data_IF_397458356300
#
_entry.id   IF_397458356300
#
_cell.length_a   1.000
_cell.length_b   1.000
_cell.length_c   1.000
_cell.angle_alpha   90.00
_cell.angle_beta   90.00
_cell.angle_gamma   90.00
#
_symmetry.space_group_name_H-M   'P 1'
#
loop_
_entity.id
_entity.type
_entity.pdbx_description
1 polymer ?
#
# COMPACT_ATOMS: atom_id res chain seq x y z
N UNK A 1 -5.61 2.34 -2.76
CA UNK A 1 -4.40 2.47 -1.69
C UNK A 1 -4.57 4.26 -1.37
N UNK A 2 -4.21 4.66 0.09
CA UNK A 2 -4.48 5.66 0.29
C UNK A 2 -3.21 6.21 1.16
N UNK A 3 -2.01 7.19 1.00
CA UNK A 3 -1.34 8.00 1.55
C UNK A 3 -1.52 8.83 2.69
N UNK A 4 -1.65 9.08 4.04
CA UNK A 4 -2.23 9.90 4.88
C UNK A 4 -0.44 10.57 4.95
N UNK A 5 -0.48 12.21 5.57
CA UNK A 5 0.46 12.80 5.90
C UNK A 5 0.80 12.29 7.23
N UNK A 6 0.57 11.83 8.08
CA UNK A 6 0.70 11.04 9.33
C UNK A 6 1.29 9.64 9.29
N UNK A 7 1.87 9.54 8.02
CA UNK A 7 2.55 8.34 7.96
C UNK A 7 1.74 6.97 8.27
N UNK A 8 0.42 6.88 8.24
CA UNK A 8 -0.50 5.91 8.02
C UNK A 8 -0.89 5.53 6.32
N UNK A 9 -1.08 4.03 5.98
CA UNK A 9 -1.41 4.18 4.98
C UNK A 9 -2.46 3.18 4.72
N UNK A 10 -3.77 3.31 4.14
CA UNK A 10 -4.67 2.23 3.82
C UNK A 10 -4.67 1.78 2.65
N UNK A 11 -4.98 0.19 2.76
CA UNK A 11 -4.86 -0.44 1.48
C UNK A 11 -6.35 -1.04 1.72
N UNK A 12 -7.25 -1.06 0.64
CA UNK A 12 -8.24 -1.83 0.60
C UNK A 12 -8.15 -2.49 -0.56
N UNK A 13 -8.38 -3.76 -0.65
CA UNK A 13 -8.09 -5.23 -1.46
C UNK A 13 -9.68 -5.27 -1.27
N UNK A 14 -9.88 -5.18 -2.36
CA UNK A 14 -11.37 -5.75 -3.30
C UNK A 14 -11.58 -7.26 -3.29
N UNK A 15 -12.59 -7.88 -2.46
CA UNK A 15 -12.88 -9.64 -2.06
C UNK A 15 -12.65 -10.19 -3.44
N UNK A 16 -12.84 -11.45 -3.20
CA UNK A 16 -12.31 -12.16 -1.94
C UNK A 16 -10.83 -13.09 -2.49
N UNK A 17 -9.94 -12.24 -1.71
CA UNK A 17 -8.57 -13.12 -1.50
C UNK A 17 -8.73 -13.54 -0.50
N UNK A 18 -8.79 -15.03 0.24
CA UNK A 18 -9.19 -15.81 1.27
C UNK A 18 -8.07 -15.32 2.51
N UNK A 19 -7.04 -15.17 2.02
CA UNK A 19 -6.12 -14.68 3.03
C UNK A 19 -6.11 -13.70 3.87
N UNK A 20 -6.55 -12.95 3.49
CA UNK A 20 -7.10 -11.30 4.34
C UNK A 20 -8.70 -11.21 4.60
N UNK A 21 -9.26 -12.50 4.36
CA UNK A 21 -10.96 -12.00 4.79
C UNK A 21 -11.04 -12.68 5.91
N UNK A 22 -11.33 -12.69 6.98
CA UNK A 22 -12.32 -13.23 8.27
C UNK A 22 -13.47 -12.62 8.00
N UNK A 23 -14.09 -12.27 7.06
CA UNK A 23 -15.49 -12.32 6.38
C UNK A 23 -15.24 -12.09 5.04
N UNK A 24 -16.26 -13.34 4.26
CA UNK A 24 -16.57 -13.57 2.75
C UNK A 24 -17.39 -12.13 2.36
N UNK A 25 -17.97 -11.14 2.56
CA UNK A 25 -18.47 -10.24 2.21
C UNK A 25 -18.34 -8.97 2.58
N UNK A 26 -16.72 -8.64 2.78
CA UNK A 26 -16.60 -7.28 3.24
C UNK A 26 -15.17 -7.09 2.51
N UNK A 27 -14.91 -5.83 1.73
CA UNK A 27 -13.66 -5.11 1.54
C UNK A 27 -12.76 -5.49 2.75
N UNK A 28 -11.84 -5.40 2.67
CA UNK A 28 -10.82 -6.25 3.39
C UNK A 28 -9.98 -4.65 3.52
N UNK A 29 -9.77 -4.29 5.06
CA UNK A 29 -8.94 -3.18 5.26
C UNK A 29 -7.43 -3.61 6.22
N UNK A 30 -6.26 -3.27 4.74
CA UNK A 30 -5.27 -3.63 6.04
C UNK A 30 -5.09 -1.65 6.19
N UNK A 31 -4.65 -2.04 7.41
CA UNK A 31 -3.84 -0.96 7.95
C UNK A 31 -2.58 -0.91 8.16
N UNK A 32 -1.55 0.05 7.23
CA UNK A 32 -0.38 -0.05 7.92
C UNK A 32 0.31 1.37 8.04
N UNK A 33 1.00 1.18 8.55
CA UNK A 33 2.49 2.27 8.49
C UNK A 33 3.19 2.67 7.62
N UNK A 34 3.25 3.89 7.16
CA UNK A 34 4.48 3.94 6.43
C UNK A 34 5.42 5.05 6.23
N UNK A 35 7.02 4.90 5.81
CA UNK A 35 7.89 5.81 5.88
C UNK A 35 9.04 6.26 4.37
N UNK A 36 9.24 7.58 3.98
CA UNK A 36 9.99 7.61 3.11
C UNK A 36 11.53 7.38 2.87
N UNK A 37 12.07 6.73 2.58
CA UNK A 37 13.55 6.59 2.42
C UNK A 37 13.89 6.51 1.33
N UNK A 38 14.61 7.76 0.81
CA UNK A 38 14.88 8.29 -0.78
C UNK A 38 13.72 7.56 -1.78
N UNK A 39 14.37 6.63 -2.56
CA UNK A 39 13.21 6.61 -3.71
C UNK A 39 12.59 5.40 -3.50
N UNK A 40 12.36 4.97 -2.38
CA UNK A 40 11.73 4.02 -1.59
C UNK A 40 10.81 4.18 -0.66
N UNK A 41 9.65 3.62 -0.43
CA UNK A 41 8.51 3.80 0.88
C UNK A 41 8.32 1.87 1.21
N UNK A 42 8.86 2.27 2.74
CA UNK A 42 9.20 1.18 3.71
C UNK A 42 7.72 1.12 4.70
N UNK A 43 7.21 0.35 4.27
CA UNK A 43 6.29 -0.40 4.41
C UNK A 43 5.48 -1.06 5.62
N UNK A 44 5.21 -0.97 6.52
CA UNK A 44 5.21 -2.06 8.30
C UNK A 44 3.46 -1.92 8.31
N UNK A 45 3.26 -3.78 8.40
CA UNK A 45 1.68 -4.24 9.74
C UNK A 45 2.06 -4.35 10.66
N UNK A 46 1.38 -3.30 11.37
CA UNK A 46 1.49 -3.29 12.87
C UNK A 46 0.95 -4.59 13.33
N UNK A 47 -0.09 -4.92 12.81
CA UNK A 47 -0.45 -6.18 13.44
C UNK A 47 -0.11 -7.40 13.56
N UNK A 48 1.06 -8.00 12.04
CA UNK A 48 2.18 -8.55 12.07
C UNK A 48 3.25 -8.19 11.71
N UNK A 49 3.70 -7.50 12.27
CA UNK A 49 5.23 -6.36 11.89
C UNK A 49 6.15 -7.27 10.64
N UNK A 50 6.47 -6.64 9.44
CA UNK A 50 7.25 -7.17 8.49
C UNK A 50 7.54 -5.81 7.78
N UNK A 51 8.77 -5.44 7.65
CA UNK A 51 8.74 -4.37 7.10
C UNK A 51 9.31 -4.94 5.38
N UNK A 52 8.58 -4.04 4.67
CA UNK A 52 8.23 -3.80 3.20
C UNK A 52 9.17 -3.17 2.35
N UNK A 53 9.75 -2.86 1.22
CA UNK A 53 10.20 -2.23 0.84
C UNK A 53 9.41 -2.11 -0.82
N UNK A 54 9.13 -0.66 -1.59
CA UNK A 54 8.59 -0.85 -2.94
C UNK A 54 9.09 0.44 -3.58
N UNK A 55 10.10 0.19 -4.04
CA UNK A 55 10.76 1.44 -4.95
C UNK A 55 9.27 2.30 -5.79
N UNK A 56 9.30 3.67 -5.40
CA UNK A 56 8.21 4.48 -6.23
C UNK A 56 9.12 5.81 -7.09
N UNK A 57 8.33 5.82 -8.42
CA UNK A 57 8.70 7.24 -9.24
C UNK A 57 7.24 8.12 -9.22
N UNK A 58 7.15 9.37 -9.03
CA UNK A 58 5.99 10.01 -8.94
C UNK A 58 6.01 10.98 -10.20
N UNK A 59 5.84 11.01 -11.02
CA UNK A 59 5.21 12.09 -12.33
C UNK A 59 3.83 12.96 -12.17
N UNK A 60 3.75 14.32 -12.07
CA UNK A 60 2.99 14.89 -12.03
C UNK A 60 1.69 13.91 -11.26
N UNK A 61 0.88 14.04 -11.20
CA UNK A 61 -0.22 12.75 -10.98
C UNK A 61 0.03 11.63 -10.81
N UNK A 62 0.68 11.10 -11.46
CA UNK A 62 1.04 9.43 -11.28
C UNK A 62 2.21 9.01 -10.72
N UNK A 63 1.81 7.85 -9.77
CA UNK A 63 2.13 7.12 -9.00
C UNK A 63 3.35 5.61 -9.88
N UNK A 64 4.01 5.23 -9.89
CA UNK A 64 4.93 4.13 -10.40
C UNK A 64 5.13 3.39 -8.85
N UNK A 65 4.87 2.24 -8.85
CA UNK A 65 5.10 1.24 -7.49
C UNK A 65 6.14 0.12 -8.12
N UNK A 66 6.94 -0.18 -7.47
CA UNK A 66 7.68 -1.34 -7.78
C UNK A 66 8.00 -2.19 -6.86
N UNK A 67 7.31 -3.47 -6.48
CA UNK A 67 7.38 -4.30 -5.70
C UNK A 67 7.62 -5.40 -5.94
N UNK A 68 8.78 -6.34 -5.41
CA UNK A 68 9.53 -7.52 -5.51
C UNK A 68 9.37 -7.76 -7.34
N UNK A 69 9.97 -6.91 -8.34
CA UNK A 69 9.70 -6.82 -9.84
C UNK A 69 8.66 -6.64 -10.18
N UNK A 70 7.11 -6.89 -9.56
CA UNK A 70 6.16 -6.18 -10.08
C UNK A 70 5.56 -4.39 -9.99
N UNK A 71 5.60 -4.24 -11.17
CA UNK A 71 5.23 -2.74 -11.37
C UNK A 71 3.63 -2.15 -11.49
N UNK A 72 3.05 -1.63 -10.54
CA UNK A 72 1.45 -0.84 -10.64
C UNK A 72 1.97 0.50 -10.88
N UNK A 73 0.57 0.68 -11.61
CA UNK A 73 0.61 2.32 -11.90
C UNK A 73 -0.72 2.89 -11.53
N UNK A 74 -0.70 4.11 -10.78
CA UNK A 74 -1.58 4.69 -10.05
C UNK A 74 -1.96 5.73 -10.39
N UNK A 75 -3.16 7.16 -10.26
CA UNK A 75 -3.28 8.11 -10.65
C UNK A 75 -3.66 9.06 -9.31
N UNK A 76 -3.22 10.08 -8.64
CA UNK A 76 -3.91 10.88 -8.08
C UNK A 76 -5.07 11.00 -8.51
N UNK A 77 -6.73 10.39 -7.27
CA UNK A 77 -7.98 10.86 -7.04
C UNK A 77 -7.74 11.91 -6.82
N UNK A 78 -8.95 13.16 -7.37
CA UNK A 78 -9.31 14.77 -6.98
C UNK A 78 -9.99 14.03 -6.09
#
# INVERSE_FOLDING_TARGET
>A
MEFLANGRCIYTVPGPDEELMLTPDREGLMLLTYRVEGDEIVSNQPSHPNEERTRYTLSGDSLTLTFQGETTHWRRQS
#
